data_IF_203384134013
#
_entry.id   IF_203384134013
#
_cell.length_a   1.000
_cell.length_b   1.000
_cell.length_c   1.000
_cell.angle_alpha   90.00
_cell.angle_beta   90.00
_cell.angle_gamma   90.00
#
_symmetry.space_group_name_H-M   'P 1'
#
loop_
_entity.id
_entity.type
_entity.pdbx_description
1 polymer ?
#
# COMPACT_ATOMS: atom_id res chain seq x y z
N UNK A 1 84.06 18.77 40.85
CA UNK A 1 82.91 18.27 41.00
C UNK A 1 82.47 16.77 40.30
N UNK A 2 82.18 16.20 41.02
CA UNK A 2 82.21 14.61 40.85
C UNK A 2 80.84 14.53 40.75
N UNK A 3 80.25 14.12 39.80
CA UNK A 3 78.91 13.34 39.92
C UNK A 3 78.46 12.16 40.65
N UNK A 4 77.76 11.79 41.40
CA UNK A 4 77.06 10.46 41.87
C UNK A 4 76.76 9.90 40.53
N UNK A 5 76.88 8.24 40.94
CA UNK A 5 76.58 7.63 40.01
C UNK A 5 75.10 7.64 40.09
N UNK A 6 74.19 7.96 39.39
CA UNK A 6 72.65 7.56 39.64
C UNK A 6 72.36 6.24 39.78
N UNK A 7 71.80 5.73 40.38
CA UNK A 7 71.30 4.18 40.38
C UNK A 7 70.06 4.29 39.23
N UNK A 8 71.23 3.43 38.17
CA UNK A 8 70.81 3.07 37.23
C UNK A 8 70.15 1.68 36.82
N UNK A 9 70.53 0.86 38.05
CA UNK A 9 69.83 -0.55 38.47
C UNK A 9 68.32 -0.51 38.58
N UNK A 10 68.03 0.39 39.63
CA UNK A 10 66.81 0.23 39.96
C UNK A 10 65.92 1.07 39.24
N UNK A 11 66.10 2.16 38.35
CA UNK A 11 65.57 2.68 37.18
C UNK A 11 65.23 2.05 36.12
N UNK A 12 65.95 1.08 36.10
CA UNK A 12 66.17 -0.29 34.96
C UNK A 12 65.03 -1.41 35.31
N UNK A 13 64.88 -1.65 36.32
CA UNK A 13 64.18 -2.46 36.64
C UNK A 13 62.32 -2.03 37.10
N UNK A 14 62.38 -1.27 37.67
CA UNK A 14 61.26 -0.40 37.77
C UNK A 14 60.40 0.23 36.05
N UNK A 15 61.63 0.33 35.39
CA UNK A 15 60.56 -0.09 33.82
C UNK A 15 60.55 -0.70 32.81
N UNK A 16 61.50 -1.77 33.68
CA UNK A 16 61.34 -3.29 33.10
C UNK A 16 59.56 -4.02 33.78
N UNK A 17 59.53 -3.87 34.93
CA UNK A 17 58.16 -4.26 35.49
C UNK A 17 57.06 -3.54 34.88
N UNK A 18 56.99 -2.35 34.84
CA UNK A 18 56.10 -1.44 34.12
C UNK A 18 55.59 -1.95 32.76
N UNK A 19 56.97 -1.98 32.04
CA UNK A 19 56.72 -3.00 30.37
C UNK A 19 56.15 -4.36 30.17
N UNK A 20 56.89 -4.72 31.54
CA UNK A 20 56.55 -6.45 31.57
C UNK A 20 54.82 -6.46 31.65
N UNK A 21 54.18 -5.32 32.71
CA UNK A 21 53.17 -5.40 33.35
C UNK A 21 51.94 -4.61 32.22
N UNK A 22 52.22 -4.06 31.51
CA UNK A 22 51.53 -3.02 30.29
C UNK A 22 52.06 -4.35 29.04
N UNK A 23 53.03 -5.34 28.78
CA UNK A 23 52.71 -5.98 27.87
C UNK A 23 51.88 -7.10 28.23
N UNK A 24 52.45 -8.01 29.44
CA UNK A 24 51.04 -8.80 30.35
C UNK A 24 49.47 -8.37 29.91
N UNK A 25 48.97 -7.16 29.90
CA UNK A 25 48.23 -6.71 29.85
C UNK A 25 47.48 -6.41 28.38
N UNK A 26 48.13 -6.25 27.44
CA UNK A 26 48.00 -6.18 26.06
C UNK A 26 47.96 -7.34 25.35
N UNK A 27 48.93 -8.40 26.24
CA UNK A 27 48.97 -10.23 26.26
C UNK A 27 47.52 -10.22 26.06
N UNK A 28 47.00 -10.43 27.18
CA UNK A 28 45.69 -10.76 27.89
C UNK A 28 44.87 -9.88 27.06
N UNK A 29 44.71 -8.90 26.53
CA UNK A 29 43.79 -8.19 25.34
C UNK A 29 43.75 -8.93 24.07
N UNK A 30 44.76 -9.04 23.59
CA UNK A 30 44.55 -9.50 22.27
C UNK A 30 44.56 -11.35 22.47
N UNK A 31 44.70 -12.20 23.63
CA UNK A 31 44.12 -13.39 23.77
C UNK A 31 43.19 -13.09 24.17
N UNK A 32 42.30 -12.07 24.98
CA UNK A 32 40.31 -12.55 25.08
C UNK A 32 40.00 -11.98 23.42
N UNK A 33 40.36 -10.97 22.90
CA UNK A 33 40.16 -10.78 21.29
C UNK A 33 39.66 -12.08 20.74
N UNK A 34 41.23 -12.96 20.42
CA UNK A 34 41.32 -13.59 19.89
C UNK A 34 40.49 -14.75 20.13
N UNK A 35 39.84 -14.97 21.31
CA UNK A 35 39.32 -15.79 22.12
C UNK A 35 37.89 -15.49 21.31
N UNK A 36 37.17 -14.80 21.42
CA UNK A 36 35.74 -13.75 20.95
C UNK A 36 36.29 -13.90 19.60
N UNK A 37 36.87 -13.71 19.17
CA UNK A 37 37.05 -13.94 17.06
C UNK A 37 36.14 -15.65 17.21
N UNK A 38 37.02 -16.23 17.82
CA UNK A 38 37.33 -17.95 17.70
C UNK A 38 35.70 -17.82 18.43
N UNK A 39 35.09 -17.09 19.19
CA UNK A 39 33.86 -18.21 19.51
C UNK A 39 32.70 -17.52 18.46
N UNK A 40 32.84 -16.00 18.33
CA UNK A 40 32.26 -15.44 17.07
C UNK A 40 32.20 -15.99 15.64
N UNK A 41 33.23 -16.72 15.28
CA UNK A 41 33.57 -16.92 13.63
C UNK A 41 33.75 -18.77 13.39
N UNK A 42 33.66 -19.15 14.73
CA UNK A 42 33.60 -20.90 14.55
C UNK A 42 32.51 -21.61 15.54
N UNK A 43 32.13 -20.69 16.44
CA UNK A 43 31.21 -21.68 17.38
C UNK A 43 29.37 -20.88 17.18
N UNK A 44 29.50 -20.10 17.32
CA UNK A 44 28.14 -19.22 16.57
C UNK A 44 28.40 -18.78 15.07
N UNK A 45 29.02 -18.79 14.09
CA UNK A 45 28.97 -18.69 12.66
C UNK A 45 28.28 -19.19 12.23
N UNK A 46 27.74 -20.22 12.64
CA UNK A 46 25.97 -21.23 11.88
C UNK A 46 24.96 -20.35 12.27
N UNK A 47 25.09 -19.65 13.67
CA UNK A 47 23.85 -19.08 13.68
C UNK A 47 23.99 -17.36 13.15
N UNK A 48 24.76 -16.94 13.76
CA UNK A 48 24.80 -15.69 12.75
C UNK A 48 25.01 -15.35 10.83
N UNK A 49 25.42 -16.75 10.36
CA UNK A 49 25.11 -17.21 9.44
C UNK A 49 23.60 -17.05 8.31
N UNK A 50 22.73 -17.77 9.56
CA UNK A 50 21.76 -17.46 9.16
C UNK A 50 20.66 -16.74 9.67
N UNK A 51 21.24 -15.82 10.74
CA UNK A 51 20.48 -14.69 11.03
C UNK A 51 21.00 -13.53 9.36
N UNK A 52 22.35 -13.68 9.17
CA UNK A 52 22.22 -12.81 7.95
C UNK A 52 21.72 -13.53 6.94
N UNK A 53 21.26 -14.64 6.64
CA UNK A 53 20.51 -15.12 5.74
C UNK A 53 18.94 -14.67 6.00
N UNK A 54 18.33 -14.70 6.58
CA UNK A 54 17.14 -14.35 7.11
C UNK A 54 16.70 -12.80 6.66
N UNK A 55 17.85 -11.96 7.79
CA UNK A 55 18.29 -10.85 6.87
C UNK A 55 18.13 -10.04 5.69
N UNK A 56 18.57 -10.57 4.92
CA UNK A 56 18.97 -10.43 3.49
C UNK A 56 17.65 -11.02 2.93
N UNK A 57 17.13 -11.52 2.91
CA UNK A 57 15.60 -11.99 2.10
C UNK A 57 14.59 -11.56 2.76
N UNK A 58 14.13 -10.36 2.18
CA UNK A 58 12.75 -9.67 2.28
C UNK A 58 11.35 -10.45 1.54
N UNK A 59 10.43 -11.07 2.26
CA UNK A 59 9.25 -11.30 1.45
C UNK A 59 8.17 -10.06 1.20
N UNK A 60 7.87 -9.60 0.05
CA UNK A 60 7.18 -8.60 -0.56
C UNK A 60 5.80 -9.51 -0.58
N UNK A 61 4.83 -9.03 -0.34
CA UNK A 61 3.09 -9.53 -0.98
C UNK A 61 2.95 -9.09 -2.20
N UNK A 62 2.38 -9.74 -3.01
CA UNK A 62 1.74 -9.20 -4.42
C UNK A 62 0.70 -8.78 -4.24
N UNK A 63 -0.11 -8.07 -4.28
CA UNK A 63 -1.60 -7.89 -4.52
C UNK A 63 -2.68 -8.77 -5.52
N UNK A 64 -3.40 -9.50 -5.11
CA UNK A 64 -3.88 -10.77 -6.76
C UNK A 64 -4.95 -9.39 -6.99
N UNK A 65 -5.32 -9.54 -8.32
CA UNK A 65 -6.36 -9.17 -8.87
C UNK A 65 -8.07 -9.45 -8.39
N UNK A 66 -8.88 -8.24 -7.85
CA UNK A 66 -10.26 -8.43 -7.78
C UNK A 66 -10.73 -9.42 -8.47
N UNK A 67 -11.71 -9.98 -8.41
CA UNK A 67 -13.13 -11.17 -8.59
C UNK A 67 -13.69 -9.86 -9.29
N UNK A 68 -13.99 -10.53 -10.73
CA UNK A 68 -15.21 -9.06 -11.00
C UNK A 68 -16.72 -9.43 -10.96
N UNK A 69 -17.53 -8.30 -11.13
CA UNK A 69 -18.98 -8.53 -10.33
C UNK A 69 -19.46 -8.21 -11.72
N UNK A 70 -20.36 -8.80 -11.97
CA UNK A 70 -21.34 -9.70 -13.13
C UNK A 70 -22.97 -8.96 -13.38
N UNK A 71 -23.63 -9.00 -13.71
CA UNK A 71 -25.13 -8.87 -13.87
C UNK A 71 -25.39 -10.73 -14.51
N UNK A 72 -26.79 -10.87 -14.34
CA UNK A 72 -27.10 -12.28 -15.01
C UNK A 72 -26.76 -12.56 -16.34
N UNK A 73 -26.61 -11.51 -17.08
CA UNK A 73 -26.19 -11.71 -18.54
C UNK A 73 -24.74 -11.73 -19.00
N UNK A 74 -23.99 -11.43 -17.85
CA UNK A 74 -22.84 -11.22 -18.12
C UNK A 74 -22.04 -9.76 -18.56
N UNK A 75 -22.81 -9.01 -18.21
CA UNK A 75 -22.77 -7.63 -18.44
C UNK A 75 -21.78 -7.24 -17.09
N UNK A 76 -20.61 -6.64 -17.27
CA UNK A 76 -19.64 -5.72 -16.32
C UNK A 76 -20.35 -4.83 -15.10
N UNK A 77 -20.23 -5.28 -14.33
CA UNK A 77 -21.09 -4.27 -13.41
C UNK A 77 -19.46 -3.83 -12.65
N UNK A 78 -18.78 -4.54 -11.80
CA UNK A 78 -17.28 -3.86 -11.26
C UNK A 78 -16.14 -4.68 -12.11
N UNK A 79 -15.05 -4.21 -12.14
CA UNK A 79 -13.68 -4.93 -12.81
C UNK A 79 -12.58 -4.10 -12.24
N UNK A 80 -11.79 -4.58 -13.00
CA UNK A 80 -10.28 -3.95 -12.88
C UNK A 80 -9.27 -2.86 -13.69
N UNK A 81 -9.55 -1.79 -14.38
CA UNK A 81 -8.73 -0.93 -14.99
C UNK A 81 -7.04 -0.85 -14.60
N UNK A 82 -6.21 -0.83 -15.04
CA UNK A 82 -4.68 -0.41 -15.12
C UNK A 82 -4.92 0.89 -14.80
N UNK A 83 -4.05 1.01 -13.01
CA UNK A 83 -3.78 2.18 -12.83
C UNK A 83 -1.94 2.37 -12.83
N UNK A 84 -1.98 3.72 -13.71
CA UNK A 84 -0.47 4.19 -13.83
C UNK A 84 -0.30 5.15 -12.89
N UNK A 85 0.75 4.67 -11.65
CA UNK A 85 1.36 5.70 -10.79
C UNK A 85 2.88 5.75 -10.59
N UNK A 86 2.64 6.65 -10.15
CA UNK A 86 4.02 7.30 -9.98
C UNK A 86 4.60 6.93 -8.65
N UNK A 87 5.77 5.99 -8.51
CA UNK A 87 6.68 6.38 -7.13
C UNK A 87 7.80 6.77 -7.06
N UNK A 88 8.52 7.49 -5.49
CA UNK A 88 9.51 7.47 -5.59
C UNK A 88 10.13 6.92 -4.63
N UNK A 89 11.76 6.62 -4.65
CA UNK A 89 12.38 5.93 -3.43
C UNK A 89 13.51 7.36 -3.46
N UNK A 90 13.30 7.55 -1.94
CA UNK A 90 14.67 8.76 -1.63
C UNK A 90 15.73 8.12 -1.54
N UNK A 91 16.60 7.04 -1.31
CA UNK A 91 17.99 6.99 -1.85
C UNK A 91 18.29 6.90 -2.87
N UNK A 92 17.72 6.65 -4.18
CA UNK A 92 17.87 6.28 -5.55
C UNK A 92 17.49 7.79 -5.99
N UNK A 93 16.57 8.59 -5.52
CA UNK A 93 16.69 10.05 -5.54
C UNK A 93 17.47 11.14 -5.34
N UNK A 94 18.14 11.20 -4.33
CA UNK A 94 19.63 11.39 -3.69
C UNK A 94 20.04 11.51 -2.25
N UNK A 95 20.96 12.14 -2.06
CA UNK A 95 21.40 12.25 -0.64
C UNK A 95 21.26 12.90 0.42
N UNK A 96 20.86 14.22 -0.70
CA UNK A 96 20.24 14.76 0.91
C UNK A 96 18.53 15.33 0.35
N UNK A 97 18.15 16.13 1.28
CA UNK A 97 16.49 16.46 0.83
C UNK A 97 16.38 17.39 0.03
N UNK A 98 17.75 18.40 -0.56
CA UNK A 98 17.70 19.12 -1.62
C UNK A 98 17.58 18.85 -3.02
N UNK A 99 18.74 17.44 -2.73
CA UNK A 99 18.42 16.49 -3.53
C UNK A 99 17.21 16.21 -4.19
N UNK A 100 16.67 15.45 -3.36
CA UNK A 100 15.06 14.92 -3.48
C UNK A 100 14.32 16.38 -3.99
N UNK A 101 14.43 17.11 -3.20
CA UNK A 101 12.86 18.29 -3.82
C UNK A 101 13.43 19.14 -4.74
N UNK A 102 14.83 18.81 -5.50
CA UNK A 102 15.13 19.33 -7.00
C UNK A 102 14.70 18.00 -7.53
N UNK A 103 14.58 16.39 -7.85
CA UNK A 103 13.67 16.08 -8.22
C UNK A 103 12.08 15.89 -8.58
N UNK A 104 11.68 15.85 -7.44
CA UNK A 104 10.65 16.27 -7.58
C UNK A 104 9.88 17.54 -7.77
N UNK A 105 10.81 18.57 -7.82
CA UNK A 105 10.91 20.02 -8.64
C UNK A 105 10.62 20.02 -10.13
N UNK A 106 11.14 18.64 -10.33
CA UNK A 106 11.69 18.37 -11.82
C UNK A 106 10.20 17.30 -12.49
N UNK A 107 9.60 16.75 -11.41
CA UNK A 107 8.63 16.09 -11.55
C UNK A 107 7.45 16.61 -12.25
N UNK A 108 7.32 18.09 -11.22
CA UNK A 108 6.38 18.30 -11.06
C UNK A 108 6.18 19.43 -12.49
N UNK A 109 7.42 19.34 -13.29
CA UNK A 109 7.28 20.25 -15.01
C UNK A 109 7.16 18.95 -15.85
N UNK A 110 7.19 17.77 -15.57
CA UNK A 110 6.40 16.31 -16.09
C UNK A 110 5.45 16.47 -15.88
N UNK A 111 4.42 16.31 -15.07
CA UNK A 111 3.09 16.15 -14.86
C UNK A 111 2.89 17.16 -14.12
N UNK A 112 1.52 17.58 -13.81
CA UNK A 112 0.55 18.81 -13.20
C UNK A 112 0.25 17.99 -11.49
N UNK A 113 1.37 18.91 -10.90
CA UNK A 113 1.31 18.77 -9.00
C UNK A 113 1.00 20.21 -8.71
N UNK A 114 0.39 19.90 -7.45
CA UNK A 114 0.38 20.90 -6.73
C UNK A 114 1.08 21.27 -5.60
N UNK A 115 1.59 22.41 -5.00
CA UNK A 115 2.53 22.66 -4.05
C UNK A 115 2.39 21.87 -2.70
N UNK A 116 1.22 21.52 -2.25
CA UNK A 116 0.74 20.96 -1.18
C UNK A 116 1.05 19.09 -1.11
N UNK A 117 0.97 18.48 -3.09
CA UNK A 117 1.29 17.89 -3.07
C UNK A 117 2.86 17.14 -3.09
N UNK A 118 3.30 18.41 -3.11
CA UNK A 118 5.13 18.24 -3.29
C UNK A 118 5.44 18.38 -1.55
N UNK A 119 5.09 19.19 -0.79
CA UNK A 119 5.16 19.22 0.55
C UNK A 119 4.34 17.84 1.11
N UNK A 120 3.67 17.23 0.93
CA UNK A 120 2.92 16.25 1.39
C UNK A 120 3.81 14.95 1.37
N UNK A 121 4.09 14.32 -0.31
CA UNK A 121 5.26 13.64 -0.56
C UNK A 121 6.72 14.00 0.38
N UNK A 122 7.05 15.30 0.52
CA UNK A 122 8.16 15.45 1.39
C UNK A 122 8.12 14.73 2.86
N UNK A 123 7.16 15.14 3.33
CA UNK A 123 6.80 14.78 4.24
C UNK A 123 6.40 13.25 4.91
N UNK A 124 6.01 12.45 3.85
CA UNK A 124 6.26 11.09 4.37
C UNK A 124 7.47 10.62 3.64
N UNK A 125 8.35 11.08 2.80
CA UNK A 125 9.80 10.94 2.23
C UNK A 125 10.44 10.88 3.62
N UNK A 126 9.88 12.07 4.33
CA UNK A 126 11.23 12.10 5.95
C UNK A 126 10.62 10.85 6.88
N UNK A 127 9.31 10.57 7.01
CA UNK A 127 8.51 9.70 7.87
C UNK A 127 8.83 8.54 7.77
N UNK A 128 9.43 8.21 6.34
CA UNK A 128 9.47 6.52 6.34
C UNK A 128 10.90 6.28 5.95
N UNK A 129 11.56 4.91 5.75
CA UNK A 129 12.82 4.47 5.77
C UNK A 129 13.55 4.60 4.02
N UNK A 130 14.46 5.20 3.60
CA UNK A 130 14.96 6.08 2.84
C UNK A 130 14.48 4.86 1.27
N UNK A 131 14.99 3.81 1.39
CA UNK A 131 14.24 2.71 0.74
C UNK A 131 12.75 2.09 0.03
N UNK A 132 11.84 2.71 0.97
CA UNK A 132 10.68 2.67 0.60
C UNK A 132 10.21 3.53 0.06
N UNK A 133 9.38 2.90 -1.16
CA UNK A 133 9.10 3.74 -2.18
C UNK A 133 7.76 4.31 -1.89
N UNK A 134 7.25 5.56 -2.16
CA UNK A 134 6.62 6.43 -1.72
C UNK A 134 5.86 6.92 -2.79
N UNK A 135 4.30 6.77 -3.18
CA UNK A 135 3.69 6.71 -4.10
C UNK A 135 3.28 8.47 -4.05
N UNK A 136 4.21 9.49 -5.43
CA UNK A 136 4.47 10.39 -5.65
C UNK A 136 2.70 11.09 -6.00
N UNK A 137 2.24 10.16 -7.47
CA UNK A 137 0.84 10.56 -8.14
C UNK A 137 0.25 9.17 -8.20
N UNK A 138 -1.05 9.20 -8.21
CA UNK A 138 -1.91 8.03 -8.67
C UNK A 138 -2.82 8.26 -9.49
N UNK A 139 -2.98 7.47 -10.42
CA UNK A 139 -3.94 7.64 -11.61
C UNK A 139 -3.60 8.61 -12.77
N UNK A 140 -2.54 8.75 -12.82
CA UNK A 140 -2.00 9.64 -14.10
C UNK A 140 -2.10 9.08 -15.23
N UNK A 141 -2.26 9.80 -16.34
CA UNK A 141 -2.79 9.55 -17.84
C UNK A 141 -1.54 8.48 -17.90
N UNK A 142 -2.10 8.13 -19.57
CA UNK A 142 -1.43 7.52 -20.13
C UNK A 142 -0.07 8.04 -21.29
N UNK A 143 -0.17 9.25 -21.30
CA UNK A 143 0.34 10.33 -21.57
C UNK A 143 1.48 10.51 -21.15
N UNK A 144 0.72 11.38 -19.03
CA UNK A 144 2.39 11.27 -18.27
C UNK A 144 2.91 10.19 -17.82
N UNK A 145 2.36 8.83 -17.57
CA UNK A 145 3.05 8.04 -17.79
C UNK A 145 4.00 7.80 -18.42
N UNK A 146 3.71 7.90 -19.59
CA UNK A 146 4.57 7.76 -20.97
C UNK A 146 6.01 9.32 -21.00
N UNK A 147 5.58 9.84 -20.93
CA UNK A 147 6.35 11.27 -20.10
C UNK A 147 7.60 10.93 -19.06
N UNK A 148 6.88 10.60 -18.03
CA UNK A 148 7.91 9.91 -17.36
C UNK A 148 8.79 8.78 -17.45
N UNK A 149 7.96 7.61 -18.33
CA UNK A 149 9.10 7.02 -18.55
C UNK A 149 9.81 7.31 -19.33
N UNK A 150 10.21 8.21 -20.50
CA UNK A 150 10.98 8.74 -21.47
C UNK A 150 12.26 9.72 -20.88
N UNK A 151 11.83 10.16 -19.73
CA UNK A 151 12.14 11.49 -18.47
C UNK A 151 12.99 10.76 -17.45
N UNK A 152 12.60 9.14 -17.35
CA UNK A 152 13.21 8.28 -16.26
C UNK A 152 14.98 8.74 -16.11
N UNK A 153 15.75 9.11 -17.03
CA UNK A 153 16.93 9.04 -16.66
C UNK A 153 17.51 10.62 -15.81
N UNK A 154 16.46 11.22 -16.05
CA UNK A 154 16.56 12.59 -15.77
C UNK A 154 16.20 13.32 -14.31
N UNK A 155 15.51 11.91 -13.70
CA UNK A 155 14.11 11.79 -12.79
C UNK A 155 14.82 11.08 -11.63
N UNK A 156 16.19 10.19 -10.99
CA UNK A 156 16.85 9.61 -10.74
C UNK A 156 15.83 9.27 -9.66
N UNK A 157 15.32 7.84 -8.77
CA UNK A 157 14.45 7.37 -7.88
C UNK A 157 13.09 7.37 -8.52
N UNK A 158 12.66 8.28 -9.00
CA UNK A 158 11.21 8.24 -9.57
C UNK A 158 11.49 6.85 -10.40
N UNK A 159 10.31 6.03 -10.54
CA UNK A 159 9.45 4.91 -11.23
C UNK A 159 7.98 4.84 -11.21
N UNK A 160 7.77 4.85 -12.44
CA UNK A 160 6.19 4.68 -12.91
C UNK A 160 6.43 3.26 -13.17
N UNK A 161 5.29 2.95 -12.22
CA UNK A 161 4.68 1.93 -12.06
C UNK A 161 3.09 1.80 -12.61
N UNK A 162 2.57 0.03 -12.77
CA UNK A 162 1.69 0.11 -13.31
C UNK A 162 0.65 -1.12 -11.89
N UNK A 163 -0.17 -0.91 -11.48
CA UNK A 163 -1.10 -1.33 -10.53
C UNK A 163 -2.59 -1.55 -11.63
N UNK A 164 -3.71 -2.27 -10.79
CA UNK A 164 -4.80 -2.52 -10.69
C UNK A 164 -5.69 -1.73 -9.74
N UNK A 165 -6.60 -1.03 -10.28
CA UNK A 165 -7.70 -0.24 -9.40
C UNK A 165 -8.72 -0.60 -9.88
N UNK A 166 -9.93 -0.87 -8.88
CA UNK A 166 -11.06 -1.19 -9.07
C UNK A 166 -11.91 -0.09 -9.93
N UNK A 167 -13.16 -0.11 -10.70
CA UNK A 167 -13.69 0.25 -11.15
C UNK A 167 -15.06 -0.01 -11.41
N UNK A 168 -16.00 0.85 -11.89
CA UNK A 168 -17.19 0.29 -12.06
C UNK A 168 -18.20 1.47 -13.19
N UNK A 169 -18.45 0.18 -14.27
CA UNK A 169 -18.39 1.42 -15.80
C UNK A 169 -19.84 1.50 -15.88
N UNK A 170 -20.60 1.42 -14.68
CA UNK A 170 -22.18 1.85 -14.28
C UNK A 170 -22.55 2.63 -13.47
N UNK A 171 -21.19 3.50 -13.10
CA UNK A 171 -21.55 4.68 -12.28
C UNK A 171 -22.72 4.49 -11.43
N UNK A 172 -23.62 5.26 -11.01
CA UNK A 172 -24.77 5.40 -10.06
C UNK A 172 -25.53 4.70 -10.32
N UNK A 173 -25.63 3.64 -11.24
CA UNK A 173 -26.69 2.58 -11.66
C UNK A 173 -26.47 1.70 -10.39
N UNK A 174 -25.39 0.77 -9.89
CA UNK A 174 -25.28 0.15 -9.15
C UNK A 174 -24.54 0.51 -7.58
N UNK A 175 -24.34 1.48 -7.69
CA UNK A 175 -23.92 1.68 -5.90
C UNK A 175 -24.45 1.78 -4.77
N UNK A 176 -25.81 1.69 -4.44
CA UNK A 176 -26.58 0.96 -3.37
C UNK A 176 -26.12 -0.82 -3.28
N UNK A 177 -26.06 -1.32 -4.35
CA UNK A 177 -25.99 -2.71 -4.86
C UNK A 177 -24.52 -3.36 -4.58
N UNK A 178 -23.65 -2.79 -5.25
CA UNK A 178 -22.55 -3.96 -5.19
C UNK A 178 -21.77 -2.85 -4.10
N UNK A 179 -21.60 -1.50 -3.75
CA UNK A 179 -20.99 -0.56 -3.05
C UNK A 179 -19.84 0.12 -3.80
N UNK A 180 -19.00 0.03 -3.22
CA UNK A 180 -17.46 0.43 -3.24
C UNK A 180 -16.45 -0.15 -2.54
N UNK A 181 -14.90 0.14 -3.17
CA UNK A 181 -13.88 -0.10 -1.93
C UNK A 181 -13.31 0.90 -1.71
N UNK A 182 -12.74 0.95 -0.72
CA UNK A 182 -11.37 2.01 -0.31
C UNK A 182 -10.01 1.72 0.76
N UNK A 183 -10.00 2.37 1.09
CA UNK A 183 -8.26 2.24 1.61
C UNK A 183 -8.41 1.27 3.01
N UNK A 184 -7.71 0.36 3.25
CA UNK A 184 -8.29 -0.18 4.72
C UNK A 184 -7.92 0.79 5.88
N UNK A 185 -8.37 1.21 6.70
CA UNK A 185 -8.67 2.32 8.02
C UNK A 185 -8.28 1.37 9.26
N UNK A 186 -7.52 1.82 10.47
CA UNK A 186 -7.68 1.26 11.42
C UNK A 186 -8.74 0.36 12.07
N UNK A 187 -9.98 0.83 11.97
CA UNK A 187 -11.11 0.70 12.33
C UNK A 187 -11.53 -0.95 11.92
N UNK A 188 -11.19 -0.89 10.50
CA UNK A 188 -11.86 -2.13 9.80
C UNK A 188 -10.76 -3.35 10.15
N UNK A 189 -9.67 -3.07 10.46
CA UNK A 189 -8.43 -4.08 11.17
C UNK A 189 -8.96 -3.86 12.22
N UNK A 190 -9.30 -2.85 13.41
CA UNK A 190 -9.60 -3.85 14.41
C UNK A 190 -10.87 -4.66 14.69
N UNK A 191 -11.88 -4.60 13.55
CA UNK A 191 -12.84 -5.21 13.62
C UNK A 191 -12.46 -7.07 12.78
N UNK A 192 -11.22 -7.00 12.75
CA UNK A 192 -10.97 -8.44 12.12
C UNK A 192 -10.42 -9.01 13.19
N UNK A 193 -10.50 -10.57 13.24
CA UNK A 193 -9.53 -11.48 14.45
C UNK A 193 -8.53 -11.75 13.25
N UNK A 194 -7.32 -11.59 13.62
CA UNK A 194 -6.14 -12.03 12.37
C UNK A 194 -6.19 -11.54 11.27
N UNK A 195 -5.79 -10.32 11.10
CA UNK A 195 -6.01 -9.84 9.59
C UNK A 195 -5.51 -10.31 8.63
N UNK A 196 -5.82 -10.68 7.45
CA UNK A 196 -4.83 -10.76 6.20
C UNK A 196 -3.75 -9.87 6.23
N UNK A 197 -2.46 -10.31 6.04
CA UNK A 197 -1.32 -10.19 6.06
C UNK A 197 -1.62 -8.85 4.53
N UNK A 198 -2.13 -9.17 3.56
CA UNK A 198 -2.53 -8.20 2.31
C UNK A 198 -3.44 -6.82 2.57
N UNK A 199 -4.11 -6.78 4.43
CA UNK A 199 -4.71 -6.02 4.65
C UNK A 199 -3.63 -4.77 5.41
N UNK A 200 -2.71 -4.97 5.75
CA UNK A 200 -1.49 -4.50 5.56
C UNK A 200 -0.52 -3.57 4.96
N UNK A 201 -0.65 -3.76 3.50
CA UNK A 201 -0.06 -3.46 2.65
C UNK A 201 -1.09 -1.93 2.75
N UNK A 202 0.35 -0.46 2.59
CA UNK A 202 -0.39 0.46 2.09
C UNK A 202 -1.49 0.99 0.94
N UNK A 203 -2.89 1.86 1.26
CA UNK A 203 -3.70 1.87 0.30
C UNK A 203 -4.34 0.86 0.20
N UNK A 204 -4.08 -0.42 0.73
CA UNK A 204 -4.65 -1.75 0.08
C UNK A 204 -6.06 -1.41 -0.03
N UNK A 205 -7.10 -1.55 -1.19
CA UNK A 205 -8.38 -1.90 -0.95
C UNK A 205 -9.13 -2.60 -0.49
N UNK A 206 -10.11 -2.66 0.16
CA UNK A 206 -11.17 -2.94 0.24
C UNK A 206 -12.86 -3.13 0.10
N UNK A 207 -13.85 -3.94 0.01
CA UNK A 207 -14.86 -3.48 0.17
C UNK A 207 -15.62 -2.58 1.69
N UNK A 208 -15.92 -2.04 1.34
CA UNK A 208 -16.66 -1.29 2.43
C UNK A 208 -18.04 -1.27 2.73
N UNK A 209 -19.01 -1.05 1.41
CA UNK A 209 -20.27 -1.33 1.95
C UNK A 209 -20.75 -2.53 0.51
N UNK A 210 -21.97 -2.69 1.05
CA UNK A 210 -22.67 -3.55 -0.67
C UNK A 210 -22.08 -4.94 -0.53
N UNK A 211 -22.12 -5.78 -1.78
CA UNK A 211 -21.56 -6.81 -2.66
C UNK A 211 -20.24 -6.58 -2.29
N UNK A 212 -19.11 -5.99 -1.90
CA UNK A 212 -17.91 -5.94 -2.34
C UNK A 212 -17.53 -5.89 -0.74
N UNK A 213 -18.18 -5.62 -0.04
CA UNK A 213 -18.16 -5.62 1.90
C UNK A 213 -18.68 -7.07 1.92
N UNK A 214 -19.87 -7.43 1.37
CA UNK A 214 -20.35 -8.63 1.82
C UNK A 214 -19.53 -10.30 1.34
N UNK A 215 -18.79 -9.95 -0.03
CA UNK A 215 -18.09 -11.17 -0.39
C UNK A 215 -16.80 -10.74 -0.54
N UNK A 216 -16.33 -9.72 0.78
CA UNK A 216 -14.87 -9.30 0.50
C UNK A 216 -13.89 -10.60 0.35
N UNK A 217 -14.13 -11.61 1.25
CA UNK A 217 -13.38 -12.80 1.32
C UNK A 217 -13.34 -13.56 -0.12
N UNK A 218 -14.54 -13.39 -1.11
CA UNK A 218 -14.32 -14.17 -2.13
C UNK A 218 -13.52 -13.80 -3.32
N UNK A 219 -13.95 -11.69 -3.30
CA UNK A 219 -13.35 -11.02 -4.42
C UNK A 219 -11.84 -10.82 -4.32
N UNK A 220 -11.48 -10.76 -3.02
CA UNK A 220 -10.20 -10.10 -2.85
C UNK A 220 -9.09 -11.23 -3.60
N UNK A 221 -9.72 -12.53 -3.38
CA UNK A 221 -8.02 -13.64 -3.84
C UNK A 221 -7.15 -13.76 -2.67
N UNK A 222 -6.33 -14.19 -3.02
CA UNK A 222 -4.96 -14.75 -2.36
C UNK A 222 -3.94 -13.86 -2.86
N UNK A 223 -3.11 -13.65 -1.77
CA UNK A 223 -1.74 -12.99 -2.30
C UNK A 223 -0.26 -13.04 -2.96
N UNK A 224 0.01 -12.98 -3.69
CA UNK A 224 1.23 -13.88 -4.19
C UNK A 224 2.54 -13.47 -3.12
N UNK A 225 3.82 -13.64 -3.50
CA UNK A 225 4.76 -13.59 -2.82
C UNK A 225 5.85 -13.30 -3.44
N UNK A 226 6.49 -12.24 -3.12
CA UNK A 226 7.74 -11.82 -4.06
C UNK A 226 9.06 -12.27 -2.82
N UNK A 227 10.15 -12.73 -3.16
CA UNK A 227 11.34 -12.65 -3.02
C UNK A 227 12.38 -11.75 -3.02
N UNK A 228 12.92 -11.07 -2.28
CA UNK A 228 13.93 -9.90 -2.62
C UNK A 228 15.14 -10.10 -1.94
N UNK A 229 16.15 -9.88 -2.29
CA UNK A 229 17.60 -10.02 -1.65
C UNK A 229 17.71 -8.34 -1.38
N UNK A 230 17.66 -8.22 -0.05
CA UNK A 230 17.94 -6.88 0.31
C UNK A 230 19.96 -6.56 0.53
N UNK A 231 20.05 -5.42 0.85
CA UNK A 231 21.46 -5.26 1.68
C UNK A 231 21.58 -5.02 3.25
N UNK A 232 22.56 -4.84 3.60
CA UNK A 232 22.10 -4.83 5.07
C UNK A 232 21.53 -3.31 5.56
N UNK A 233 21.45 -2.27 4.28
CA UNK A 233 20.92 -1.21 4.72
C UNK A 233 19.03 -1.03 3.97
N UNK A 234 18.62 -2.29 3.72
CA UNK A 234 17.30 -2.62 3.29
C UNK A 234 17.39 -2.35 1.19
N UNK A 235 18.10 -1.38 0.80
CA UNK A 235 17.89 -1.88 -0.76
C UNK A 235 18.25 -3.47 -1.35
N UNK A 236 17.06 -3.01 -2.18
CA UNK A 236 16.82 -4.56 -3.08
C UNK A 236 18.20 -4.83 -3.67
N UNK A 237 18.69 -6.06 -3.63
CA UNK A 237 19.80 -6.32 -4.63
C UNK A 237 19.62 -6.69 -6.25
N UNK A 238 18.50 -8.02 -5.97
CA UNK A 238 18.09 -8.73 -6.92
C UNK A 238 16.76 -9.51 -6.61
N UNK A 239 15.33 -9.63 -7.37
CA UNK A 239 14.53 -10.54 -7.12
C UNK A 239 15.27 -11.87 -7.28
N UNK A 240 14.70 -12.87 -6.34
CA UNK A 240 15.35 -14.55 -5.87
C UNK A 240 14.03 -15.15 -6.33
N UNK A 241 12.50 -15.07 -6.11
CA UNK A 241 11.65 -15.67 -6.72
C UNK A 241 10.73 -14.87 -6.65
N UNK A 242 9.39 -15.29 -7.31
CA UNK A 242 8.05 -14.64 -7.37
C UNK A 242 6.92 -15.85 -7.59
N UNK A 243 6.17 -15.64 -6.93
CA UNK A 243 4.85 -16.28 -6.63
C UNK A 243 3.82 -15.61 -7.01
N UNK A 244 2.95 -15.57 -8.05
CA UNK A 244 1.66 -15.11 -8.31
C UNK A 244 0.50 -15.47 -7.52
N UNK A 245 -0.29 -13.87 -7.38
CA UNK A 245 -1.35 -14.24 -6.48
C UNK A 245 -2.40 -14.87 -7.14
N UNK A 246 -3.11 -15.52 -6.44
CA UNK A 246 -4.88 -16.06 -6.61
C UNK A 246 -5.93 -15.25 -6.97
N UNK A 247 -5.79 -14.45 -7.91
CA UNK A 247 -6.97 -13.94 -8.52
C UNK A 247 -8.53 -14.27 -7.40
N UNK A 248 -9.38 -13.23 -7.31
CA UNK A 248 -10.52 -13.55 -6.83
C UNK A 248 -11.39 -13.94 -7.71
N UNK A 249 -12.57 -14.74 -6.92
CA UNK A 249 -13.58 -15.23 -7.67
C UNK A 249 -14.35 -14.45 -8.60
N UNK A 250 -14.54 -14.53 -9.40
CA UNK A 250 -15.83 -13.72 -9.97
C UNK A 250 -17.61 -13.77 -9.53
N UNK A 251 -18.03 -13.18 -9.98
CA UNK A 251 -19.64 -13.28 -9.00
C UNK A 251 -20.25 -12.67 -9.99
N UNK A 252 -21.60 -13.52 -10.13
CA UNK A 252 -22.53 -13.17 -10.89
C UNK A 252 -23.97 -12.95 -10.06
N UNK A 253 -24.42 -12.11 -10.53
CA UNK A 253 -25.60 -11.20 -9.79
C UNK A 253 -26.91 -11.57 -10.90
N UNK A 254 -28.27 -11.83 -9.66
CA UNK A 254 -29.36 -11.87 -10.49
C UNK A 254 -29.71 -10.88 -11.24
N UNK A 255 -29.57 -9.90 -11.12
CA UNK A 255 -29.64 -7.87 -11.24
C UNK A 255 -29.52 -8.01 -12.70
N UNK A 256 -30.23 -7.75 -14.03
CA UNK A 256 -30.21 -6.79 -14.85
C UNK A 256 -29.88 -5.97 -14.96
N UNK A 257 -28.50 -5.53 -15.89
CA UNK A 257 -28.10 -4.12 -15.73
C UNK A 257 -29.12 -3.07 -17.06
N UNK A 258 -30.02 -3.95 -17.64
CA UNK A 258 -30.86 -3.25 -18.47
C UNK A 258 -32.18 -2.36 -17.77
N UNK A 259 -32.92 -3.44 -16.77
CA UNK A 259 -33.61 -3.25 -15.90
C UNK A 259 -32.90 -1.85 -14.90
N UNK A 260 -32.46 -2.41 -14.00
CA UNK A 260 -31.48 -1.56 -13.29
C UNK A 260 -31.23 -0.12 -13.64
N UNK A 261 -30.32 0.27 -14.93
CA UNK A 261 -30.46 1.28 -15.72
C UNK A 261 -31.96 1.75 -15.78
N UNK A 262 -32.81 1.32 -16.57
CA UNK A 262 -34.26 1.76 -16.78
C UNK A 262 -34.98 2.49 -15.54
N UNK A 263 -34.97 1.71 -14.72
CA UNK A 263 -35.12 2.06 -13.22
C UNK A 263 -34.85 3.14 -12.89
N UNK A 264 -33.40 3.36 -12.81
CA UNK A 264 -32.95 4.38 -12.34
C UNK A 264 -32.88 6.27 -13.09
N UNK A 265 -32.80 6.11 -14.51
CA UNK A 265 -32.70 6.61 -15.30
C UNK A 265 -34.60 7.62 -15.03
N UNK A 266 -35.20 6.21 -14.79
CA UNK A 266 -36.68 6.54 -14.85
C UNK A 266 -37.29 7.17 -13.30
N UNK A 267 -36.62 7.28 -12.59
CA UNK A 267 -36.90 7.39 -11.28
C UNK A 267 -35.91 8.75 -11.11
N UNK A 268 -35.05 8.80 -11.74
CA UNK A 268 -33.88 10.30 -11.62
C UNK A 268 -33.43 11.07 -10.74
N UNK A 269 -34.08 11.93 -10.37
CA UNK A 269 -33.64 12.93 -8.96
C UNK A 269 -34.60 12.75 -7.60
N UNK A 270 -35.82 12.41 -7.80
CA UNK A 270 -36.62 11.81 -6.90
C UNK A 270 -35.72 10.88 -5.99
N UNK A 271 -36.69 11.37 -4.74
CA UNK A 271 -36.13 10.48 -3.32
C UNK A 271 -37.04 9.41 -2.92
N UNK A 272 -36.20 7.93 -4.26
CA UNK A 272 -37.67 6.65 -4.18
C UNK A 272 -36.58 5.17 -4.03
N UNK A 273 -36.83 4.42 -3.81
CA UNK A 273 -36.62 3.36 -3.89
C UNK A 273 -37.46 2.23 -5.16
N UNK A 274 -37.32 1.44 -5.84
CA UNK A 274 -37.87 0.55 -6.61
C UNK A 274 -36.75 -0.81 -6.36
N UNK A 275 -37.53 -1.99 -6.02
CA UNK A 275 -37.22 -3.20 -6.18
C UNK A 275 -37.61 -4.16 -7.40
N UNK A 276 -37.62 -5.30 -7.89
CA UNK A 276 -38.18 -5.73 -8.84
C UNK A 276 -37.88 -6.92 -8.39
N UNK A 277 -38.44 -8.30 -8.21
CA UNK A 277 -38.53 -9.17 -7.86
C UNK A 277 -38.85 -10.57 -8.98
N UNK A 278 -38.66 -11.58 -9.24
CA UNK A 278 -39.18 -12.46 -9.69
C UNK A 278 -39.94 -13.17 -9.43
N UNK A 279 -40.82 -13.43 -9.22
CA UNK A 279 -41.84 -13.87 -8.51
C UNK A 279 -41.79 -15.99 -8.24
N UNK A 280 -41.33 -16.47 -9.53
CA UNK A 280 -40.98 -17.91 -9.03
C UNK A 280 -39.44 -18.31 -8.77
N UNK A 281 -38.94 -17.32 -8.67
CA UNK A 281 -37.69 -17.81 -8.19
C UNK A 281 -37.12 -17.58 -6.69
N UNK A 282 -37.95 -15.57 -6.73
CA UNK A 282 -37.26 -14.73 -5.54
C UNK A 282 -35.79 -13.85 -5.94
N UNK A 283 -35.61 -13.71 -7.33
CA UNK A 283 -34.35 -13.58 -7.84
C UNK A 283 -34.58 -11.95 -7.54
N UNK A 284 -33.54 -10.87 -7.13
CA UNK A 284 -33.84 -9.66 -7.26
C UNK A 284 -33.45 -9.51 -8.72
N UNK A 285 -34.48 -9.13 -10.12
CA UNK A 285 -33.74 -8.56 -11.07
C UNK A 285 -33.60 -7.03 -10.80
N UNK A 286 -33.94 -5.91 -10.12
CA UNK A 286 -33.58 -4.70 -9.76
C UNK A 286 -33.57 -4.57 -8.42
N UNK A 287 -32.39 -3.64 -7.76
CA UNK A 287 -32.51 -3.12 -6.73
C UNK A 287 -32.33 -1.65 -6.63
N UNK A 288 -33.01 -0.53 -6.89
CA UNK A 288 -32.77 0.73 -7.11
C UNK A 288 -33.02 2.16 -6.13
N UNK A 289 -31.78 2.59 -5.58
CA UNK A 289 -32.25 3.72 -4.78
C UNK A 289 -32.15 5.01 -5.20
N UNK A 290 -32.66 5.85 -5.26
CA UNK A 290 -32.75 6.95 -5.78
C UNK A 290 -32.88 8.69 -4.64
N UNK A 291 -31.72 9.72 -5.23
CA UNK A 291 -30.63 9.58 -6.10
C UNK A 291 -29.62 8.86 -5.74
N UNK A 292 -28.84 8.70 -6.71
CA UNK A 292 -27.38 7.79 -5.96
C UNK A 292 -26.17 8.45 -6.11
N UNK A 293 -24.91 7.97 -6.31
CA UNK A 293 -23.69 8.55 -6.44
C UNK A 293 -22.63 7.85 -7.05
N UNK A 294 -21.90 8.00 -7.46
CA UNK A 294 -20.85 7.62 -8.29
C UNK A 294 -19.55 6.86 -7.38
N UNK A 295 -19.54 5.70 -7.15
CA UNK A 295 -18.87 4.82 -6.51
C UNK A 295 -17.29 5.04 -6.86
N UNK A 296 -17.13 5.16 -8.30
CA UNK A 296 -15.40 5.95 -8.68
C UNK A 296 -14.96 6.84 -7.88
N UNK A 297 -15.82 7.83 -7.53
CA UNK A 297 -15.13 8.91 -6.63
C UNK A 297 -14.29 8.44 -5.06
N UNK A 298 -15.04 7.21 -4.41
CA UNK A 298 -14.23 6.91 -3.10
C UNK A 298 -13.13 5.49 -3.70
N UNK A 299 -13.24 5.12 -4.36
CA UNK A 299 -11.89 3.84 -4.92
C UNK A 299 -10.93 5.02 -5.17
N UNK A 300 -10.88 6.11 -5.62
CA UNK A 300 -9.84 7.60 -6.05
C UNK A 300 -9.51 8.13 -4.90
N UNK A 301 -10.53 8.10 -3.66
CA UNK A 301 -10.21 9.33 -2.80
C UNK A 301 -11.29 10.37 -2.76
N UNK A 302 -12.66 10.33 -2.25
CA UNK A 302 -13.23 11.26 -2.11
C UNK A 302 -12.79 12.65 -1.35
N UNK A 303 -12.84 13.87 -2.56
CA UNK A 303 -12.60 15.11 -2.10
C UNK A 303 -13.49 15.77 -0.82
N UNK A 304 -13.03 16.07 0.36
CA UNK A 304 -13.93 17.24 1.13
C UNK A 304 -15.27 17.11 0.77
N UNK A 305 -14.99 18.24 -1.04
CA UNK A 305 -16.21 19.00 -0.98
C UNK A 305 -17.51 17.99 -1.32
N UNK A 306 -16.70 17.06 -2.39
CA UNK A 306 -17.72 16.03 -3.13
C UNK A 306 -18.37 15.17 -1.88
N UNK A 307 -17.63 15.17 -0.91
CA UNK A 307 -18.14 14.18 0.11
C UNK A 307 -19.11 15.46 1.05
N UNK A 308 -19.13 16.28 0.97
CA UNK A 308 -20.25 17.30 1.85
C UNK A 308 -21.62 17.29 1.15
N UNK A 309 -20.78 17.70 -0.32
CA UNK A 309 -21.99 17.78 -1.26
C UNK A 309 -23.53 16.65 -1.26
N UNK A 310 -22.75 15.23 -1.28
CA UNK A 310 -23.39 14.12 -1.12
C UNK A 310 -24.33 13.73 0.40
N UNK A 311 -23.40 14.40 1.30
CA UNK A 311 -24.00 14.42 3.16
C UNK A 311 -25.43 15.17 3.42
N UNK A 312 -24.87 16.39 2.55
CA UNK A 312 -25.94 17.72 3.41
C UNK A 312 -26.95 17.92 1.99
N UNK A 313 -27.12 16.91 1.23
CA UNK A 313 -28.15 17.00 0.10
C UNK A 313 -29.33 16.52 0.50
N UNK A 314 -30.60 16.99 0.48
CA UNK A 314 -31.77 16.72 0.93
C UNK A 314 -32.01 15.16 1.00
N UNK A 315 -31.92 14.90 -0.17
CA UNK A 315 -32.75 13.36 -0.81
C UNK A 315 -31.35 12.22 -0.43
N UNK A 316 -30.82 12.71 0.26
CA UNK A 316 -29.45 11.61 1.07
C UNK A 316 -28.95 10.78 -0.28
N UNK A 317 -28.37 11.01 -1.41
CA UNK A 317 -27.76 9.98 -2.18
C UNK A 317 -27.14 9.14 -1.58
N UNK A 318 -26.06 9.06 -0.27
CA UNK A 318 -25.79 7.80 0.56
C UNK A 318 -26.51 6.76 0.89
N UNK A 319 -27.81 6.91 1.46
CA UNK A 319 -28.59 6.40 2.39
C UNK A 319 -29.22 5.36 1.11
N UNK A 320 -29.31 3.73 1.54
CA UNK A 320 -29.56 3.21 0.82
C UNK A 320 -31.31 2.98 1.45
N UNK A 321 -32.07 3.83 0.38
CA UNK A 321 -33.31 3.15 0.42
C UNK A 321 -34.15 2.40 0.36
N UNK A 322 -33.52 1.30 -0.41
CA UNK A 322 -34.05 -0.26 -0.57
C UNK A 322 -34.07 -0.70 0.65
N UNK A 323 -32.93 -0.70 1.61
CA UNK A 323 -33.34 -1.58 2.67
C UNK A 323 -33.17 -0.65 3.96
N UNK A 324 -33.02 0.60 4.14
CA UNK A 324 -33.22 1.66 4.98
C UNK A 324 -34.49 2.30 4.99
N UNK A 325 -34.75 2.46 4.23
CA UNK A 325 -36.35 2.71 4.20
C UNK A 325 -37.66 2.37 4.99
N UNK A 326 -37.62 2.85 5.61
CA UNK A 326 -39.18 3.06 6.47
C UNK A 326 -39.82 3.73 6.45
N UNK A 327 -40.99 3.34 5.97
CA UNK A 327 -42.16 3.99 5.62
C UNK A 327 -43.68 3.43 6.41
N UNK A 328 -44.25 4.56 6.91
CA UNK A 328 -45.13 3.69 7.98
C UNK A 328 -46.50 3.10 6.87
N UNK A 329 -47.15 1.51 6.88
CA UNK A 329 -47.81 1.18 6.27
C UNK A 329 -49.12 1.79 5.96
N UNK A 330 -49.51 2.25 5.00
CA UNK A 330 -51.07 2.95 5.29
C UNK A 330 -51.04 2.86 3.04
N UNK A 331 -51.49 4.43 2.90
CA UNK A 331 -52.26 4.61 1.94
C UNK A 331 -50.66 5.75 0.60
N UNK A 332 -49.58 4.45 0.98
CA UNK A 332 -48.95 5.15 0.40
C UNK A 332 -48.12 3.77 -0.70
#
# INVERSE_FOLDING_TARGET
MRRLPRDTEATSRSVTRRALFMGGCMAAMVATLGARMRFLGVEQADEFRLLAEENRVNIRLIPPARGLIQDRNGKLIAGNEQNYRVIITRENAGKTDEDVETVLNRLSHVIPMTAEDLADTMKELKRNSAFVPITVADRVTWEDFSRISVNAPALPGVTPEVGLSRMYPRDIDFAHVVGYVGPVSERDLAEIENPDPLLTIPKFQIGKIGVEKWMEDTLRGSAGTKRIEVNAVGRVMRELDREEGIKGKDLRLTIDAGVQNFVQARLGTESAACVVIEVNTGDIIAAVSSPSFDPNLFVRGISTADYTALTEHDHRPLANKVVQGAYPPGST
#
